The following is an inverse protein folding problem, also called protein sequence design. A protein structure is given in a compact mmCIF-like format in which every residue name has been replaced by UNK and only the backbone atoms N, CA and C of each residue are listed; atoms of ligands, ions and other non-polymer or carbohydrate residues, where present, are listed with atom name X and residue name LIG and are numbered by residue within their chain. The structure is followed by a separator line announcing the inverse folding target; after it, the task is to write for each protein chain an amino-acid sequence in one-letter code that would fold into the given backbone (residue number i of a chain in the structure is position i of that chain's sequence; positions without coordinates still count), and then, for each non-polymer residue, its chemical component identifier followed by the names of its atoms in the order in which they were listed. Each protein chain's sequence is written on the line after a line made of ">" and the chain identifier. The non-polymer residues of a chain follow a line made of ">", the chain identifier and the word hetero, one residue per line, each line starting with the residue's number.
data_IF_226653736427
#
_entry.id   IF_226653736427
#
_cell.length_a   1.000
_cell.length_b   1.000
_cell.length_c   1.000
_cell.angle_alpha   90.00
_cell.angle_beta   90.00
_cell.angle_gamma   90.00
#
_symmetry.space_group_name_H-M   'P 1'
#
loop_
_entity.id
_entity.type
_entity.pdbx_description
1 polymer ?
#
# COMPACT_ATOMS: atom_id res chain seq x y z
N UNK A 1 19.44 12.02 24.06
CA UNK A 1 19.18 10.95 22.65
C UNK A 1 18.34 11.76 22.04
N UNK A 2 18.46 12.22 20.78
CA UNK A 2 18.00 13.09 19.87
C UNK A 2 17.11 11.90 19.25
N UNK A 3 15.75 11.99 19.62
CA UNK A 3 14.71 11.23 18.82
C UNK A 3 14.59 11.53 17.43
N UNK A 4 14.81 10.39 16.19
CA UNK A 4 15.21 10.74 15.00
C UNK A 4 13.91 10.80 14.43
N UNK A 5 13.37 11.80 14.26
CA UNK A 5 11.44 11.73 13.85
C UNK A 5 11.78 11.09 12.07
N UNK A 6 11.20 9.89 12.20
CA UNK A 6 11.00 9.66 11.17
C UNK A 6 9.22 10.39 10.08
N UNK A 7 9.80 11.40 8.71
CA UNK A 7 9.47 12.26 8.68
C UNK A 7 8.30 12.12 7.55
N UNK A 8 7.92 10.66 7.11
CA UNK A 8 7.16 10.05 6.70
C UNK A 8 6.37 8.43 7.49
N UNK A 9 5.27 7.88 6.71
CA UNK A 9 4.89 6.59 7.64
C UNK A 9 5.66 5.36 6.53
N UNK A 10 6.37 6.00 5.49
CA UNK A 10 7.08 4.79 4.66
C UNK A 10 8.69 5.20 5.14
N UNK A 11 9.22 5.81 5.27
CA UNK A 11 10.02 6.07 6.59
C UNK A 11 10.28 5.12 7.81
N UNK A 12 8.78 5.30 8.73
CA UNK A 12 8.85 4.57 9.25
C UNK A 12 8.90 3.55 9.18
N UNK A 13 7.94 2.42 8.00
CA UNK A 13 8.13 1.20 7.38
C UNK A 13 9.54 1.04 7.27
N UNK A 14 10.26 1.50 6.65
CA UNK A 14 11.57 1.65 5.98
C UNK A 14 12.60 0.94 7.56
N UNK A 15 12.72 1.82 8.54
CA UNK A 15 13.31 1.85 9.83
C UNK A 15 12.99 0.80 10.56
N UNK A 16 11.79 0.08 10.41
CA UNK A 16 10.67 -1.15 11.26
C UNK A 16 11.66 -2.20 10.38
N UNK A 17 11.34 -2.21 9.31
CA UNK A 17 12.30 -3.15 8.59
C UNK A 17 13.08 -3.69 8.62
N UNK A 18 14.36 -2.59 8.47
CA UNK A 18 15.94 -2.72 8.98
C UNK A 18 15.92 -3.08 10.20
N UNK A 19 14.95 -2.63 11.44
CA UNK A 19 15.08 -3.39 13.19
C UNK A 19 14.67 -4.55 13.42
N UNK A 20 13.62 -5.08 12.69
CA UNK A 20 12.54 -5.93 13.63
C UNK A 20 12.17 -6.69 11.98
N UNK A 21 12.60 -8.21 12.49
CA UNK A 21 11.88 -9.14 11.63
C UNK A 21 10.16 -9.88 12.14
N UNK A 22 9.75 -8.60 13.13
CA UNK A 22 8.50 -9.09 13.61
C UNK A 22 7.05 -8.77 12.71
N UNK A 23 6.13 -9.45 12.76
CA UNK A 23 5.12 -9.29 12.34
C UNK A 23 4.58 -7.17 12.07
N UNK A 24 4.79 -7.47 11.35
CA UNK A 24 4.31 -5.37 10.86
C UNK A 24 2.54 -5.41 10.31
N UNK A 25 2.22 -6.87 9.90
CA UNK A 25 0.63 -6.69 9.62
C UNK A 25 -0.19 -8.02 9.48
N UNK A 26 -1.60 -8.07 10.12
CA UNK A 26 -1.72 -9.36 10.43
C UNK A 26 -3.36 -8.73 9.54
N UNK A 27 -4.31 -9.96 8.85
CA UNK A 27 -5.10 -9.77 8.36
C UNK A 27 -6.44 -11.27 8.76
N UNK A 28 -7.13 -11.03 9.39
CA UNK A 28 -7.89 -12.30 10.00
C UNK A 28 -9.33 -12.40 8.87
N UNK A 29 -9.71 -13.60 8.43
CA UNK A 29 -10.69 -13.70 7.70
C UNK A 29 -11.12 -15.03 8.17
N UNK A 30 -12.32 -15.59 7.69
CA UNK A 30 -12.96 -16.92 8.02
C UNK A 30 -12.13 -18.05 7.52
N UNK A 31 -10.84 -18.11 6.86
CA UNK A 31 -10.21 -19.17 6.71
C UNK A 31 -8.86 -19.13 7.57
N UNK A 32 -8.88 -18.58 8.40
CA UNK A 32 -8.00 -17.77 9.42
C UNK A 32 -7.16 -17.01 9.69
N UNK A 33 -5.83 -16.81 10.07
CA UNK A 33 -5.10 -15.12 9.90
C UNK A 33 -3.52 -15.59 9.07
N UNK A 34 -3.33 -14.41 8.29
CA UNK A 34 -2.25 -14.13 7.67
C UNK A 34 -1.55 -13.02 8.15
N UNK A 35 -0.49 -13.26 7.34
CA UNK A 35 0.44 -12.41 8.19
C UNK A 35 2.00 -11.52 7.39
N UNK A 36 2.30 -10.29 7.45
CA UNK A 36 3.50 -9.92 7.31
C UNK A 36 4.34 -9.41 7.70
N UNK A 37 5.91 -9.82 7.89
CA UNK A 37 7.05 -9.32 8.58
C UNK A 37 6.97 -7.77 8.28
N UNK A 38 7.56 -6.60 9.37
CA UNK A 38 7.79 -5.80 8.61
C UNK A 38 8.90 -5.23 7.50
N UNK A 39 9.77 -6.40 7.11
CA UNK A 39 10.82 -6.65 6.09
C UNK A 39 9.85 -7.14 4.71
N UNK A 40 8.71 -8.13 5.04
CA UNK A 40 8.00 -8.66 3.99
C UNK A 40 7.03 -7.64 3.45
N UNK A 41 6.50 -6.61 4.04
CA UNK A 41 5.37 -5.55 4.02
C UNK A 41 6.32 -4.69 3.45
N UNK A 42 7.27 -4.11 3.50
CA UNK A 42 8.50 -3.05 2.73
C UNK A 42 8.49 -3.36 1.69
N UNK A 43 9.51 -4.35 1.47
CA UNK A 43 10.07 -5.10 0.35
C UNK A 43 8.90 -4.88 -0.89
N UNK A 44 7.61 -5.77 -0.35
CA UNK A 44 6.84 -5.55 -1.33
C UNK A 44 6.67 -4.09 -1.48
N UNK A 45 5.87 -3.25 -0.63
CA UNK A 45 5.45 -2.08 -1.21
C UNK A 45 6.46 -1.11 -2.11
N UNK A 46 7.72 -1.43 -1.76
CA UNK A 46 9.05 -0.72 -2.49
C UNK A 46 8.60 -1.57 -4.12
N UNK A 47 8.62 -2.68 -3.72
CA UNK A 47 8.53 -3.32 -5.40
C UNK A 47 7.02 -2.80 -5.87
N UNK A 48 5.64 -2.71 -5.38
CA UNK A 48 4.76 -1.76 -5.87
C UNK A 48 5.28 -0.22 -6.46
N UNK A 49 5.69 0.00 -5.32
CA UNK A 49 6.38 2.02 -5.79
C UNK A 49 7.01 2.27 -6.03
N UNK A 50 8.14 1.21 -6.81
CA UNK A 50 9.24 1.61 -8.34
C UNK A 50 8.12 1.60 -9.33
N UNK A 51 7.44 0.23 -8.85
CA UNK A 51 6.26 0.20 -10.44
C UNK A 51 5.61 1.58 -10.61
N UNK A 52 5.06 1.88 -9.62
CA UNK A 52 4.06 3.46 -10.15
C UNK A 52 4.82 4.31 -10.63
N UNK A 53 6.41 4.72 -9.94
CA UNK A 53 7.28 5.57 -9.92
C UNK A 53 7.63 5.22 -11.57
N UNK A 54 8.13 4.08 -11.79
CA UNK A 54 8.40 4.04 -13.31
C UNK A 54 7.97 4.66 -14.70
N UNK A 55 5.93 4.75 -13.96
CA UNK A 55 4.78 5.05 -14.59
C UNK A 55 4.14 6.53 -14.81
N UNK A 56 5.39 7.28 -13.88
CA UNK A 56 5.10 8.41 -13.58
C UNK A 56 4.13 9.37 -12.79
N UNK A 57 3.61 8.37 -11.97
CA UNK A 57 2.33 8.44 -11.23
C UNK A 57 2.52 9.27 -9.72
N UNK A 58 3.97 9.78 -9.75
CA UNK A 58 4.10 10.82 -8.44
C UNK A 58 3.21 11.70 -8.51
N UNK A 59 2.88 11.98 -7.30
CA UNK A 59 1.91 13.17 -6.84
C UNK A 59 0.48 13.01 -7.74
N UNK A 60 0.10 11.79 -7.92
CA UNK A 60 -0.88 11.77 -8.82
C UNK A 60 -2.49 10.60 -7.56
N UNK A 61 -3.33 11.04 -7.58
CA UNK A 61 -4.01 10.33 -7.31
C UNK A 61 -4.39 8.40 -7.50
N UNK A 62 -3.95 7.37 -6.61
CA UNK A 62 -4.48 6.24 -7.06
C UNK A 62 -5.75 5.21 -6.65
N UNK A 63 -6.50 4.64 -7.48
CA UNK A 63 -7.42 4.30 -6.80
C UNK A 63 -7.29 2.84 -6.38
N UNK A 64 -7.32 2.63 -5.15
CA UNK A 64 -6.63 1.07 -4.47
C UNK A 64 -8.20 0.51 -4.49
N UNK A 65 -8.52 -0.71 -5.56
CA UNK A 65 -9.46 -1.30 -5.39
C UNK A 65 -9.61 -2.73 -5.08
N UNK A 66 -9.15 -3.01 -4.41
CA UNK A 66 -8.61 -4.54 -3.58
C UNK A 66 -9.54 -4.85 -2.53
N UNK A 67 -9.68 -6.38 -2.32
CA UNK A 67 -10.53 -6.72 -0.55
C UNK A 67 -9.62 -6.71 0.10
N UNK A 68 -9.89 -6.44 1.24
CA UNK A 68 -9.23 -6.43 2.32
C UNK A 68 -7.74 -7.59 2.45
N UNK A 69 -6.79 -7.24 3.14
CA UNK A 69 -6.05 -8.21 3.08
C UNK A 69 -4.43 -7.68 3.19
N UNK A 70 -3.95 -8.80 3.03
CA UNK A 70 -2.22 -8.42 2.66
C UNK A 70 -1.90 -7.09 1.87
N UNK A 71 -2.34 -7.80 0.76
CA UNK A 71 -2.44 -6.76 -0.88
C UNK A 71 -2.84 -5.58 -0.58
N UNK A 72 -3.89 -5.49 0.12
CA UNK A 72 -4.41 -4.24 -0.08
C UNK A 72 -3.63 -3.13 0.49
N UNK A 73 -2.91 -3.61 1.78
CA UNK A 73 -2.01 -2.85 3.10
C UNK A 73 -0.73 -2.54 2.04
N UNK A 74 -0.28 -3.31 1.18
CA UNK A 74 0.87 -3.40 0.59
C UNK A 74 0.99 -2.50 -0.60
N UNK A 75 -0.38 -2.02 -1.47
CA UNK A 75 -0.18 -1.41 -2.48
C UNK A 75 -0.74 -0.06 -2.10
N UNK A 76 -1.52 0.32 -0.70
CA UNK A 76 -1.71 1.42 0.01
C UNK A 76 -0.28 1.95 0.12
N UNK A 77 0.96 1.15 0.76
CA UNK A 77 1.89 1.75 0.97
C UNK A 77 2.60 1.83 -0.10
N UNK A 78 2.95 0.88 -0.70
CA UNK A 78 3.49 1.71 -2.00
C UNK A 78 3.09 2.67 -2.97
N UNK A 79 2.02 2.92 -3.02
CA UNK A 79 1.38 4.47 -3.43
C UNK A 79 2.37 5.47 -2.52
N UNK A 80 2.57 5.70 -1.31
CA UNK A 80 3.20 6.07 -0.65
C UNK A 80 4.29 6.10 -0.96
N UNK A 81 5.01 4.80 -1.31
CA UNK A 81 6.03 4.98 -1.62
C UNK A 81 6.67 5.67 -3.02
N UNK A 82 5.79 5.83 -3.90
CA UNK A 82 5.33 6.27 -5.31
C UNK A 82 5.59 7.75 -5.19
N UNK A 83 5.26 8.32 -4.05
CA UNK A 83 4.78 9.69 -3.76
C UNK A 83 3.13 9.84 -4.43
N UNK A 84 2.45 8.86 -4.22
CA UNK A 84 1.52 9.05 -4.68
C UNK A 84 0.35 9.71 -3.58
N UNK A 85 -0.78 9.62 -3.74
CA UNK A 85 -2.15 9.74 -3.03
C UNK A 85 -2.70 8.13 -2.84
N UNK A 86 -2.81 8.02 -2.25
CA UNK A 86 -3.77 6.59 -2.26
C UNK A 86 -4.82 7.01 -1.91
N UNK A 87 -5.85 6.24 -2.63
CA UNK A 87 -7.15 6.70 -2.66
C UNK A 87 -8.04 5.06 -2.46
N UNK A 88 -8.37 4.57 -1.39
CA UNK A 88 -8.75 3.03 -1.07
C UNK A 88 -10.43 3.62 -1.04
N UNK A 89 -11.05 2.55 -1.84
CA UNK A 89 -12.44 1.96 -2.05
C UNK A 89 -12.61 0.90 -2.13
N UNK A 90 -14.17 0.36 -1.55
CA UNK A 90 -14.67 -0.51 -1.73
C UNK A 90 -14.31 -1.58 -2.93
N UNK A 91 -13.75 -2.77 -3.19
CA UNK A 91 -13.70 -3.77 -4.13
C UNK A 91 -15.12 -3.42 -4.94
N UNK A 92 -15.29 -2.88 -6.25
CA UNK A 92 -16.75 -3.25 -6.85
C UNK A 92 -17.55 -4.54 -7.17
N UNK A 93 -18.87 -4.56 -7.18
CA UNK A 93 -19.78 -5.15 -6.77
C UNK A 93 -19.41 -6.93 -8.09
N UNK A 94 -18.59 -7.97 -7.82
CA UNK A 94 -18.91 -8.83 -9.80
C UNK A 94 -20.15 -9.02 -10.50
N UNK A 95 -19.87 -8.06 -11.61
CA UNK A 95 -20.66 -8.15 -12.40
C UNK A 95 -20.96 -6.90 -13.13
N UNK A 96 -20.72 -5.92 -13.02
CA UNK A 96 -20.10 -4.19 -13.33
C UNK A 96 -19.45 -4.25 -14.70
N UNK A 97 -19.56 -4.41 -15.94
CA UNK A 97 -18.36 -4.11 -17.10
C UNK A 97 -17.83 -2.78 -17.07
N UNK A 98 -16.54 -3.01 -17.51
CA UNK A 98 -15.73 -1.64 -17.71
C UNK A 98 -15.86 -0.28 -17.77
N UNK A 99 -17.14 -0.18 -18.78
CA UNK A 99 -17.55 0.74 -19.26
C UNK A 99 -18.06 1.49 -18.15
N UNK A 100 -18.28 1.45 -16.94
CA UNK A 100 -18.43 2.36 -15.47
C UNK A 100 -17.67 3.07 -14.75
N UNK A 101 -16.50 3.14 -15.93
CA UNK A 101 -15.19 3.95 -15.39
C UNK A 101 -15.46 5.27 -15.66
N UNK A 102 -16.24 6.33 -15.04
CA UNK A 102 -15.22 7.13 -14.55
C UNK A 102 -14.53 7.17 -13.35
N UNK A 103 -13.42 6.90 -13.68
CA UNK A 103 -12.40 7.18 -12.48
C UNK A 103 -12.22 8.19 -12.33
N UNK A 104 -12.31 9.03 -11.51
CA UNK A 104 -11.89 10.13 -11.14
C UNK A 104 -10.49 9.68 -11.09
N UNK A 105 -9.68 10.34 -12.60
CA UNK A 105 -8.34 10.45 -13.18
C UNK A 105 -8.20 12.09 -12.14
N UNK A 106 -7.24 12.29 -11.70
CA UNK A 106 -6.11 13.17 -11.18
C UNK A 106 -6.97 14.68 -12.20
N UNK A 107 -7.33 15.45 -10.81
CA UNK A 107 -7.15 16.89 -11.10
C UNK A 107 -5.78 17.45 -10.81
#
# INVERSE_FOLDING_TARGET
>A
MPVTHAATLVDLLGERAGESAKTGFEYVDRTGTRSLSYPDLDARARTIGATLTDRGLAGQRILVLLPAGLDHVAVLLGCLYAGAVAVPLPPLPAGRPPAARRAVLAD
#
